data_IF_175957305296
#
_entry.id   IF_175957305296
#
_cell.length_a   1.000
_cell.length_b   1.000
_cell.length_c   1.000
_cell.angle_alpha   90.00
_cell.angle_beta   90.00
_cell.angle_gamma   90.00
#
_symmetry.space_group_name_H-M   'P 1'
#
loop_
_entity.id
_entity.type
_entity.pdbx_description
1 polymer ?
#
# COMPACT_ATOMS: atom_id res chain seq x y z
N UNK A 1 -10.83 15.68 -3.36
CA UNK A 1 -10.49 14.43 -4.06
C UNK A 1 -8.83 14.87 -4.72
N UNK A 2 -8.44 13.63 -4.85
CA UNK A 2 -6.99 13.79 -5.59
C UNK A 2 -7.26 14.37 -7.10
N UNK A 3 -6.32 15.44 -6.98
CA UNK A 3 -5.90 16.00 -8.67
C UNK A 3 -4.86 15.23 -9.23
N UNK A 4 -3.84 14.87 -8.33
CA UNK A 4 -3.03 14.50 -8.98
C UNK A 4 -2.05 13.44 -7.61
N UNK A 5 -0.98 12.68 -8.14
CA UNK A 5 -0.11 11.77 -7.47
C UNK A 5 1.32 11.64 -8.13
N UNK A 6 2.21 11.86 -7.79
CA UNK A 6 3.46 11.43 -8.63
C UNK A 6 4.51 10.42 -7.52
N UNK A 7 5.32 9.53 -7.96
CA UNK A 7 6.37 8.86 -7.23
C UNK A 7 7.72 9.13 -7.31
N UNK A 8 8.88 10.20 -6.74
CA UNK A 8 9.86 10.13 -7.26
C UNK A 8 10.94 8.94 -6.56
N UNK A 9 10.26 7.46 -6.09
CA UNK A 9 10.99 6.38 -5.93
C UNK A 9 10.99 6.12 -4.13
N UNK A 10 11.52 7.05 -3.57
CA UNK A 10 11.31 7.57 -1.99
C UNK A 10 10.15 8.09 -1.58
N UNK A 11 9.76 9.31 -2.08
CA UNK A 11 8.43 9.71 -1.67
C UNK A 11 7.39 10.22 -2.39
N UNK A 12 6.24 10.54 -2.14
CA UNK A 12 4.67 10.39 -2.32
C UNK A 12 4.62 11.75 -2.73
N UNK A 13 4.25 12.66 -3.55
CA UNK A 13 3.66 14.06 -3.85
C UNK A 13 2.72 13.60 -3.96
N UNK A 14 1.53 14.13 -3.49
CA UNK A 14 -0.17 14.11 -3.56
C UNK A 14 -0.40 15.59 -3.77
N UNK A 15 -1.65 16.19 -4.54
CA UNK A 15 -2.21 16.95 -4.91
C UNK A 15 -3.97 16.96 -4.33
N UNK A 16 -4.19 17.46 -3.72
CA UNK A 16 -5.69 17.14 -3.33
C UNK A 16 -6.22 19.01 -3.24
N UNK A 17 -7.35 18.92 -3.70
CA UNK A 17 -8.55 20.28 -4.05
C UNK A 17 -8.72 20.88 -2.10
N UNK A 18 -8.83 19.69 -1.09
CA UNK A 18 -9.24 20.46 0.17
C UNK A 18 -8.22 20.92 0.68
N UNK A 19 -7.19 19.82 1.01
CA UNK A 19 -5.83 19.75 1.99
C UNK A 19 -4.81 20.00 1.24
N UNK A 20 -4.86 20.23 -0.19
CA UNK A 20 -3.59 21.30 -1.05
C UNK A 20 -2.66 20.10 -1.22
N UNK A 21 -1.05 20.70 -1.36
CA UNK A 21 -0.08 19.62 -1.75
C UNK A 21 0.33 19.09 -0.49
N UNK A 22 0.67 17.35 -0.94
CA UNK A 22 0.61 17.27 0.53
C UNK A 22 2.15 16.01 0.33
N UNK A 23 3.27 15.89 0.99
CA UNK A 23 4.49 14.95 0.71
C UNK A 23 4.26 14.25 1.80
N UNK A 24 4.96 12.82 1.85
CA UNK A 24 4.94 11.67 2.69
C UNK A 24 5.91 10.48 1.85
N UNK A 25 6.66 9.75 3.21
CA UNK A 25 7.36 8.68 2.57
C UNK A 25 6.48 7.19 2.10
N UNK A 26 7.21 6.46 1.31
CA UNK A 26 6.38 5.14 0.61
C UNK A 26 6.64 4.71 1.80
N UNK A 27 5.33 3.78 2.58
CA UNK A 27 5.60 2.85 3.91
C UNK A 27 4.62 1.43 2.67
N UNK A 28 5.82 0.69 2.05
CA UNK A 28 5.90 -0.29 1.86
C UNK A 28 5.34 -1.90 2.47
N UNK A 29 4.14 -2.49 2.50
CA UNK A 29 3.79 -2.80 3.14
C UNK A 29 2.91 -4.24 1.88
N UNK A 30 3.08 -5.44 2.71
CA UNK A 30 2.54 -6.68 2.12
C UNK A 30 2.08 -7.48 2.69
N UNK A 31 1.24 -8.10 2.38
CA UNK A 31 0.18 -9.53 3.22
C UNK A 31 1.04 -10.50 2.63
N UNK A 32 1.02 -11.51 4.11
CA UNK A 32 1.63 -12.79 3.89
C UNK A 32 0.84 -14.00 4.56
N UNK A 33 0.14 -14.97 4.04
CA UNK A 33 -0.53 -16.09 5.12
C UNK A 33 -0.16 -16.41 6.21
N UNK A 34 -0.92 -15.92 7.00
CA UNK A 34 -0.81 -16.43 8.53
C UNK A 34 -2.23 -16.97 9.50
N UNK A 35 -1.97 -18.23 9.57
CA UNK A 35 -3.52 -18.72 10.13
C UNK A 35 -3.96 -17.66 11.45
N UNK A 36 -3.22 -17.32 12.02
CA UNK A 36 -3.80 -16.34 13.22
C UNK A 36 -3.46 -14.51 12.46
N UNK A 37 -3.39 -14.55 11.23
CA UNK A 37 -3.73 -13.12 10.42
C UNK A 37 -5.00 -12.66 11.15
N UNK A 38 -4.91 -11.41 11.08
CA UNK A 38 -6.02 -10.50 11.17
C UNK A 38 -6.87 -9.91 10.31
N UNK A 39 -6.71 -10.02 8.98
CA UNK A 39 -7.01 -9.69 7.88
C UNK A 39 -7.50 -11.16 7.00
N UNK A 40 -8.33 -10.86 5.88
CA UNK A 40 -8.83 -12.23 4.76
C UNK A 40 -8.61 -12.05 3.41
N UNK A 41 -7.57 -12.49 2.80
CA UNK A 41 -7.73 -12.24 1.03
C UNK A 41 -8.92 -12.89 0.83
N UNK A 42 -9.09 -12.17 -0.57
CA UNK A 42 -10.27 -12.29 -1.91
C UNK A 42 -10.35 -14.09 -1.65
N UNK A 43 -9.64 -14.44 -1.49
CA UNK A 43 -9.66 -15.91 -1.56
C UNK A 43 -10.00 -16.70 -0.09
N UNK A 44 -10.26 -15.95 0.91
CA UNK A 44 -10.61 -16.65 1.76
C UNK A 44 -9.46 -17.10 3.21
N UNK A 45 -8.62 -16.87 2.77
CA UNK A 45 -7.22 -17.45 3.20
C UNK A 45 -6.96 -15.98 4.28
N UNK A 46 -6.16 -16.39 5.39
CA UNK A 46 -5.84 -15.43 6.19
C UNK A 46 -4.59 -14.97 6.35
N UNK A 47 -4.70 -13.36 6.61
CA UNK A 47 -3.11 -12.91 6.14
C UNK A 47 -2.87 -12.25 7.18
N UNK A 48 -1.42 -11.64 7.30
CA UNK A 48 -1.16 -10.82 8.23
C UNK A 48 -0.36 -9.53 7.13
N UNK A 49 -0.54 -8.36 8.01
CA UNK A 49 0.19 -7.58 7.37
C UNK A 49 1.77 -7.20 7.47
N UNK A 50 2.50 -7.25 7.08
CA UNK A 50 4.00 -6.59 7.27
C UNK A 50 4.28 -5.95 6.32
N UNK A 51 5.51 -5.30 6.77
CA UNK A 51 6.37 -4.18 6.16
C UNK A 51 8.03 -4.49 6.02
N UNK A 52 8.06 -5.64 6.03
CA UNK A 52 9.09 -5.95 5.50
C UNK A 52 9.32 -7.38 5.05
N UNK A 53 9.65 -7.51 4.17
CA UNK A 53 9.32 -9.51 2.99
C UNK A 53 10.12 -9.02 1.86
N UNK A 54 10.28 -10.11 1.51
CA UNK A 54 11.49 -10.33 0.39
C UNK A 54 10.40 -10.06 -0.85
N UNK A 55 10.64 -9.67 -2.07
CA UNK A 55 9.79 -9.07 -3.05
C UNK A 55 10.00 -10.34 -4.18
N UNK A 56 10.58 -11.59 -3.81
CA UNK A 56 10.91 -12.98 -4.45
C UNK A 56 10.07 -13.74 -3.77
N UNK A 57 9.41 -13.85 -2.63
CA UNK A 57 8.30 -14.81 -2.20
C UNK A 57 6.95 -14.64 -3.16
N UNK A 58 6.86 -15.84 -3.35
CA UNK A 58 5.57 -16.12 -4.10
C UNK A 58 4.21 -15.74 -3.39
N UNK A 59 4.41 -15.80 -2.67
CA UNK A 59 3.21 -16.07 -1.33
C UNK A 59 2.59 -14.81 -0.74
N UNK A 60 3.32 -13.84 -1.57
CA UNK A 60 2.87 -12.05 -1.04
C UNK A 60 2.06 -11.61 -1.33
N UNK A 61 0.70 -10.98 -1.07
CA UNK A 61 -0.03 -10.43 -1.41
C UNK A 61 0.05 -9.10 -1.66
N UNK A 62 -0.70 -8.12 -2.42
CA UNK A 62 -0.70 -7.39 -3.01
C UNK A 62 0.49 -6.44 -2.81
N UNK A 63 1.78 -7.48 -3.05
CA UNK A 63 3.09 -6.83 -3.33
C UNK A 63 3.77 -6.22 -4.56
N UNK A 64 2.68 -6.19 -5.06
CA UNK A 64 2.85 -6.04 -7.03
C UNK A 64 1.81 -4.27 -6.89
N UNK A 65 1.46 -4.08 -5.93
CA UNK A 65 0.85 -2.85 -6.06
C UNK A 65 1.18 -1.71 -6.34
N UNK A 66 1.36 -0.69 -7.13
CA UNK A 66 2.34 0.31 -7.08
C UNK A 66 1.86 1.27 -6.10
N UNK A 67 3.27 2.01 -5.43
CA UNK A 67 3.42 3.01 -4.56
C UNK A 67 2.36 3.81 -4.36
N UNK A 68 1.81 4.27 -5.98
CA UNK A 68 1.02 5.99 -6.09
C UNK A 68 -0.67 5.05 -5.50
N UNK A 69 -1.16 3.76 -6.44
CA UNK A 69 -2.55 3.05 -5.80
C UNK A 69 -2.41 3.20 -4.83
N UNK A 70 -1.78 2.50 -3.71
CA UNK A 70 -1.53 2.33 -2.25
C UNK A 70 -1.87 3.44 -1.99
N UNK A 71 -1.13 4.78 -1.89
CA UNK A 71 -1.04 5.97 -1.51
C UNK A 71 -2.69 6.87 -1.41
N UNK A 72 -3.31 6.64 -2.52
CA UNK A 72 -4.67 7.43 -2.99
C UNK A 72 -6.12 6.03 -1.90
N UNK A 73 -5.22 4.87 -2.11
CA UNK A 73 -6.79 3.73 -1.62
C UNK A 73 -6.25 4.32 0.04
N UNK A 74 -4.96 4.08 0.35
CA UNK A 74 -4.47 4.81 2.57
C UNK A 74 -5.48 6.05 2.87
N UNK A 75 -5.55 6.86 1.63
CA UNK A 75 -5.46 8.54 2.06
C UNK A 75 -7.17 8.80 1.82
N UNK A 76 -7.91 7.88 0.81
CA UNK A 76 -9.05 8.15 0.62
C UNK A 76 -10.08 6.54 0.84
N UNK A 77 -9.97 6.06 1.52
CA UNK A 77 -10.71 4.66 2.23
C UNK A 77 -11.08 5.39 3.42
#
# INVERSE_FOLDING_TARGET
>A
MYQNVYFDGRTIHLWDDKLGYKKFSNKRYAFLPDKNGKYIALDGNRVKKVFRYDKKNSDLYESDVPAITRALVDNYT
#
